data_IF_182479601540
#
_entry.id   IF_182479601540
#
_cell.length_a   1.000
_cell.length_b   1.000
_cell.length_c   1.000
_cell.angle_alpha   90.00
_cell.angle_beta   90.00
_cell.angle_gamma   90.00
#
_symmetry.space_group_name_H-M   'P 1'
#
loop_
_entity.id
_entity.type
_entity.pdbx_description
1 polymer ?
#
# COMPACT_ATOMS: atom_id res chain seq x y z
N UNK A 1 3.26 -23.89 -5.61
CA UNK A 1 4.68 -23.59 -5.34
C UNK A 1 4.62 -22.27 -4.13
N UNK A 2 5.93 -22.07 -3.32
CA UNK A 2 6.17 -21.81 -2.07
C UNK A 2 7.14 -20.32 -2.89
N UNK A 3 6.57 -19.26 -2.30
CA UNK A 3 7.46 -17.78 -2.49
C UNK A 3 8.11 -17.74 -0.80
N UNK A 4 9.38 -17.89 -0.67
CA UNK A 4 9.71 -17.27 0.61
C UNK A 4 10.09 -15.75 0.57
N UNK A 5 10.04 -14.77 1.68
CA UNK A 5 10.60 -13.74 1.29
C UNK A 5 12.09 -13.78 0.67
N UNK A 6 12.79 -14.67 0.89
CA UNK A 6 14.15 -14.48 0.09
C UNK A 6 13.95 -14.54 -1.09
N UNK A 7 13.45 -15.44 -1.60
CA UNK A 7 13.09 -15.55 -3.25
C UNK A 7 12.46 -14.25 -3.87
N UNK A 8 11.39 -14.11 -3.05
CA UNK A 8 10.66 -13.00 -3.75
C UNK A 8 11.65 -11.33 -3.81
N UNK A 9 12.68 -11.34 -2.70
CA UNK A 9 13.77 -10.41 -2.53
C UNK A 9 14.17 -10.45 -3.49
N UNK A 10 15.00 -11.67 -4.05
CA UNK A 10 15.80 -11.41 -5.47
C UNK A 10 15.02 -11.63 -6.50
N UNK A 11 13.87 -11.86 -7.24
CA UNK A 11 13.03 -11.53 -8.07
C UNK A 11 12.78 -10.25 -8.32
N UNK A 12 12.46 -9.63 -7.28
CA UNK A 12 12.13 -8.14 -7.17
C UNK A 12 13.04 -7.29 -7.06
N UNK A 13 14.26 -7.70 -7.26
CA UNK A 13 15.86 -6.89 -7.17
C UNK A 13 15.73 -6.01 -6.11
N UNK A 14 15.12 -6.79 -4.91
CA UNK A 14 15.47 -5.73 -3.40
C UNK A 14 15.99 -6.11 -2.30
N UNK A 15 16.49 -5.68 -0.92
CA UNK A 15 16.76 -6.53 -0.15
C UNK A 15 15.94 -7.29 0.65
N UNK A 16 15.90 -8.74 1.10
CA UNK A 16 15.28 -9.26 1.65
C UNK A 16 14.74 -8.56 3.35
N UNK A 17 15.52 -7.67 4.10
CA UNK A 17 15.11 -6.77 4.89
C UNK A 17 13.91 -5.90 4.38
N UNK A 18 13.76 -5.43 3.24
CA UNK A 18 12.56 -4.72 2.45
C UNK A 18 11.51 -5.65 2.54
N UNK A 19 11.55 -6.99 2.33
CA UNK A 19 10.73 -7.49 2.23
C UNK A 19 10.04 -8.50 3.49
N UNK A 20 11.13 -8.64 4.50
CA UNK A 20 10.32 -9.18 5.85
C UNK A 20 9.56 -7.40 6.99
N UNK A 21 10.11 -6.41 6.25
CA UNK A 21 9.20 -4.92 6.77
C UNK A 21 8.00 -4.85 6.48
N UNK A 22 7.89 -5.24 5.17
CA UNK A 22 6.61 -5.03 4.62
C UNK A 22 5.62 -6.36 5.03
N UNK A 23 5.95 -7.37 5.27
CA UNK A 23 5.29 -8.15 5.81
C UNK A 23 5.39 -8.41 7.45
N UNK A 24 5.93 -7.33 8.39
CA UNK A 24 5.96 -7.28 9.50
C UNK A 24 5.59 -6.40 9.65
N UNK A 25 4.64 -5.43 8.78
CA UNK A 25 3.90 -4.02 9.31
C UNK A 25 5.07 -2.82 9.86
N UNK A 26 6.24 -2.86 9.47
CA UNK A 26 7.35 -1.41 9.42
C UNK A 26 7.58 -0.52 8.53
N UNK A 27 7.32 -1.28 7.35
CA UNK A 27 7.24 -0.65 6.00
C UNK A 27 5.65 -0.62 4.85
N UNK A 28 5.23 0.54 4.64
CA UNK A 28 4.78 0.30 3.59
C UNK A 28 5.22 0.11 2.51
N UNK A 29 3.96 -0.30 2.03
CA UNK A 29 4.13 -0.20 -0.09
C UNK A 29 4.29 0.54 -0.64
N UNK A 30 5.09 1.18 -1.20
CA UNK A 30 5.91 2.67 -2.35
C UNK A 30 4.83 2.19 -3.37
N UNK A 31 5.34 3.12 -4.11
CA UNK A 31 4.75 3.60 -5.60
C UNK A 31 5.88 2.19 -6.51
N UNK A 32 7.11 2.30 -6.17
CA UNK A 32 7.95 1.76 -6.74
C UNK A 32 7.65 0.04 -6.18
N UNK A 33 7.55 -0.43 -4.89
CA UNK A 33 7.32 -1.66 -4.25
C UNK A 33 5.90 -2.21 -5.49
N UNK A 34 4.95 -1.44 -5.44
CA UNK A 34 3.93 -1.35 -6.24
C UNK A 34 4.39 -1.80 -7.64
N UNK A 35 5.44 -1.03 -8.52
CA UNK A 35 5.25 -1.38 -10.21
C UNK A 35 6.07 -3.13 -9.67
N UNK A 36 7.13 -3.29 -8.71
CA UNK A 36 8.03 -4.49 -8.92
C UNK A 36 6.91 -5.67 -8.37
N UNK A 37 6.13 -5.64 -7.43
CA UNK A 37 5.30 -6.67 -7.22
C UNK A 37 4.14 -6.97 -8.39
N UNK A 38 3.49 -5.67 -9.14
CA UNK A 38 2.87 -6.11 -10.32
C UNK A 38 3.43 -6.63 -11.28
N UNK A 39 4.73 -5.71 -11.63
CA UNK A 39 5.34 -6.64 -12.84
C UNK A 39 5.23 -8.29 -12.60
N UNK A 40 6.01 -8.82 -11.26
CA UNK A 40 6.54 -10.20 -11.03
C UNK A 40 4.38 -11.04 -10.89
N UNK A 41 3.75 -10.29 -10.48
CA UNK A 41 2.55 -11.19 -10.60
C UNK A 41 1.95 -11.10 -11.39
N UNK A 42 2.18 -10.28 -12.57
CA UNK A 42 1.44 -10.09 -13.99
C UNK A 42 0.12 -9.22 -13.29
N UNK A 43 -0.12 -8.13 -12.78
CA UNK A 43 -1.17 -7.57 -12.09
C UNK A 43 -0.93 -6.09 -12.41
N UNK A 44 -2.65 -5.68 -12.20
CA UNK A 44 -1.97 -4.15 -12.42
C UNK A 44 -1.64 -3.02 -11.54
N UNK A 45 -0.20 -2.27 -12.50
CA UNK A 45 0.40 -1.26 -11.45
C UNK A 45 -0.03 -0.86 -10.37
N UNK A 46 -1.49 0.02 -9.88
CA UNK A 46 -2.13 0.59 -9.00
C UNK A 46 -2.33 -0.96 -7.76
N UNK A 47 -2.71 -2.10 -8.40
CA UNK A 47 -2.93 -3.13 -7.47
C UNK A 47 -2.69 -3.05 -5.83
N UNK A 48 -1.18 -2.74 -5.59
CA UNK A 48 -0.34 -3.02 -4.51
C UNK A 48 -0.85 -1.73 -4.08
N UNK A 49 -0.29 -0.36 -4.60
CA UNK A 49 -0.54 0.87 -4.11
C UNK A 49 -2.21 1.33 -3.37
N UNK A 50 -3.15 0.86 -4.48
CA UNK A 50 -4.15 0.96 -3.84
C UNK A 50 -4.38 0.24 -2.61
N UNK A 51 -3.88 -0.66 -2.27
CA UNK A 51 -4.21 -1.94 -1.24
C UNK A 51 -4.16 -0.84 -0.28
N UNK A 52 -2.31 -0.58 -0.62
CA UNK A 52 -2.09 0.71 0.70
C UNK A 52 -2.80 1.63 1.04
N UNK A 53 -3.44 2.51 0.15
CA UNK A 53 -4.30 3.40 0.25
C UNK A 53 -4.83 3.69 0.68
N UNK A 54 -6.05 2.34 0.49
CA UNK A 54 -7.22 1.84 1.13
C UNK A 54 -6.73 1.69 2.82
N UNK A 55 -5.88 1.03 3.20
CA UNK A 55 -5.34 0.80 4.31
C UNK A 55 -5.31 2.60 4.84
N UNK A 56 -4.39 2.94 4.50
CA UNK A 56 -4.27 4.41 5.29
C UNK A 56 -4.74 5.22 5.54
N UNK A 57 -6.05 5.24 4.00
CA UNK A 57 -7.72 5.86 4.65
C UNK A 57 -8.21 5.65 5.57
N UNK A 58 -8.46 4.53 5.84
CA UNK A 58 -8.89 3.49 6.91
C UNK A 58 -8.77 4.09 8.64
N UNK A 59 -7.21 3.84 8.51
CA UNK A 59 -6.59 4.18 9.77
C UNK A 59 -6.83 6.01 9.85
N UNK A 60 -6.51 7.01 8.92
CA UNK A 60 -6.69 8.31 8.71
C UNK A 60 -8.06 8.18 9.21
N UNK A 61 -8.85 8.01 8.81
CA UNK A 61 -10.18 8.45 8.66
C UNK A 61 -10.47 8.20 10.24
N UNK A 62 -10.46 7.35 11.17
CA UNK A 62 -10.57 7.03 12.19
C UNK A 62 -10.09 7.71 13.16
N UNK A 63 -8.68 8.36 12.78
CA UNK A 63 -7.95 9.36 13.72
C UNK A 63 -8.60 11.05 13.62
N UNK A 64 -9.18 10.89 12.44
CA UNK A 64 -9.50 12.25 12.25
C UNK A 64 -11.30 12.52 12.22
N UNK A 65 -11.62 11.60 12.71
CA UNK A 65 -13.40 11.67 12.54
C UNK A 65 -13.86 12.51 13.25
N UNK A 66 -13.46 12.79 14.06
CA UNK A 66 -13.85 14.14 15.18
C UNK A 66 -13.75 15.46 14.37
N UNK A 67 -12.62 15.57 13.58
CA UNK A 67 -12.26 16.88 12.93
C UNK A 67 -13.10 17.08 11.86
N UNK A 68 -13.23 15.58 11.01
CA UNK A 68 -13.69 15.72 9.77
C UNK A 68 -15.43 15.88 10.13
N UNK A 69 -16.03 15.40 11.11
CA UNK A 69 -17.51 16.07 11.35
C UNK A 69 -17.68 17.26 11.62
N UNK A 70 -16.88 17.96 11.71
CA UNK A 70 -16.73 19.79 11.44
C UNK A 70 -16.77 20.39 10.57
N UNK A 71 -16.14 19.66 9.45
CA UNK A 71 -16.25 20.36 8.09
C UNK A 71 -17.37 19.74 7.24
N UNK A 72 -17.93 20.77 6.60
CA UNK A 72 -19.21 20.69 6.04
C UNK A 72 -18.98 20.46 4.58
N UNK A 73 -19.68 20.48 4.05
CA UNK A 73 -19.41 19.82 2.58
C UNK A 73 -19.90 21.08 1.43
N UNK A 74 -19.03 21.36 0.53
CA UNK A 74 -19.80 22.58 -0.27
C UNK A 74 -20.67 21.89 -1.14
N UNK A 75 -21.86 22.31 -1.01
CA UNK A 75 -22.65 22.19 -1.99
C UNK A 75 -22.63 22.43 -3.60
N UNK A 76 -22.32 22.13 -4.49
CA UNK A 76 -22.29 22.50 -5.94
C UNK A 76 -23.63 22.46 -6.60
N UNK A 77 -24.03 23.49 -6.69
CA UNK A 77 -24.87 24.01 -7.49
C UNK A 77 -24.83 23.08 -9.24
N UNK A 78 -25.68 22.22 -9.42
CA UNK A 78 -25.76 21.39 -10.73
C UNK A 78 -26.20 22.23 -11.97
#
# INVERSE_FOLDING_TARGET
>A
MQITPYKLSKELHVSTSTILDILHGKRKITVDMSLRLSKYFGMSEKFWINLQTDIDIREKKDKLKSKLDTIKTLKLSA
#
